data_IF_956117416294
#
_entry.id   IF_956117416294
#
_cell.length_a   1.000
_cell.length_b   1.000
_cell.length_c   1.000
_cell.angle_alpha   90.00
_cell.angle_beta   90.00
_cell.angle_gamma   90.00
#
_symmetry.space_group_name_H-M   'P 1'
#
loop_
_entity.id
_entity.type
_entity.pdbx_description
1 polymer ?
#
# COMPACT_ATOMS: atom_id res chain seq x y z
N UNK A 1 -8.25 -8.30 -5.41
CA UNK A 1 -7.60 -6.55 -4.85
C UNK A 1 -6.91 -5.66 -5.53
N UNK A 2 -6.82 -5.54 -6.52
CA UNK A 2 -6.07 -5.01 -7.69
C UNK A 2 -4.77 -4.05 -6.99
N UNK A 3 -5.29 -3.24 -5.72
CA UNK A 3 -4.53 -2.29 -5.17
C UNK A 3 -3.39 -2.79 -4.17
N UNK A 4 -3.59 -3.63 -3.75
CA UNK A 4 -2.16 -4.44 -3.16
C UNK A 4 -0.90 -4.44 -4.17
N UNK A 5 -1.22 -5.45 -5.60
CA UNK A 5 -0.44 -5.36 -6.44
C UNK A 5 0.40 -3.66 -7.09
N UNK A 6 -0.77 -2.92 -7.10
CA UNK A 6 -0.15 -2.07 -7.58
C UNK A 6 0.55 -0.79 -6.33
N UNK A 7 0.27 -0.84 -5.11
CA UNK A 7 0.75 -0.03 -4.46
C UNK A 7 2.30 -0.82 -4.36
N UNK A 8 2.62 -2.09 -4.05
CA UNK A 8 3.49 -3.21 -4.24
C UNK A 8 4.35 -2.33 -5.52
N UNK A 9 4.42 -2.48 -6.40
CA UNK A 9 4.77 -2.00 -8.24
C UNK A 9 5.03 -0.01 -7.74
N UNK A 10 4.29 0.07 -6.94
CA UNK A 10 4.22 1.82 -7.46
C UNK A 10 5.75 2.47 -6.31
N UNK A 11 5.46 1.60 -4.71
CA UNK A 11 6.58 2.02 -3.79
C UNK A 11 7.79 1.42 -4.37
N UNK A 12 8.10 0.52 -5.35
CA UNK A 12 9.32 -0.12 -5.66
C UNK A 12 10.19 0.54 -6.88
N UNK A 13 9.23 1.05 -7.76
CA UNK A 13 9.21 1.69 -9.03
C UNK A 13 9.26 3.04 -9.38
N UNK A 14 8.59 4.10 -8.53
CA UNK A 14 8.08 5.33 -8.60
C UNK A 14 9.09 6.16 -7.10
N UNK A 15 9.46 7.30 -7.14
CA UNK A 15 9.92 7.91 -6.19
C UNK A 15 9.35 8.37 -5.03
N UNK A 16 9.20 8.00 -3.78
CA UNK A 16 8.65 7.94 -2.71
C UNK A 16 7.42 9.54 -2.56
N UNK A 17 8.33 10.77 -3.48
CA UNK A 17 7.78 12.30 -3.09
C UNK A 17 6.52 12.33 -4.25
N UNK A 18 7.04 11.29 -5.12
CA UNK A 18 6.28 11.22 -6.76
C UNK A 18 5.24 12.12 -5.99
N UNK A 19 3.73 12.20 -5.46
CA UNK A 19 2.78 12.56 -5.19
C UNK A 19 2.90 14.04 -4.93
N UNK A 20 3.81 14.29 -4.46
CA UNK A 20 4.25 16.04 -4.14
C UNK A 20 5.17 16.81 -5.12
N UNK A 21 5.54 15.87 -5.85
CA UNK A 21 6.33 16.49 -6.82
C UNK A 21 5.08 16.68 -8.39
N UNK A 22 4.16 15.82 -8.56
CA UNK A 22 3.11 16.02 -9.29
C UNK A 22 2.70 17.59 -8.51
N UNK A 23 2.23 17.25 -7.58
CA UNK A 23 1.38 18.55 -7.10
C UNK A 23 2.39 20.07 -7.65
N UNK A 24 3.74 19.89 -7.32
CA UNK A 24 4.83 20.82 -7.92
C UNK A 24 4.68 21.26 -8.74
N UNK A 25 4.13 20.76 -9.64
CA UNK A 25 4.26 20.05 -11.84
C UNK A 25 5.38 19.98 -11.74
N UNK A 26 6.54 19.33 -10.98
CA UNK A 26 7.48 19.27 -11.93
C UNK A 26 7.76 17.62 -12.41
N UNK A 27 6.88 17.09 -11.64
CA UNK A 27 6.13 15.54 -12.81
C UNK A 27 5.01 15.05 -13.20
N UNK A 28 4.81 14.45 -14.21
CA UNK A 28 3.29 13.49 -13.99
C UNK A 28 3.06 12.05 -13.72
N UNK A 29 2.02 11.60 -13.68
CA UNK A 29 1.39 10.28 -13.35
C UNK A 29 1.62 9.40 -14.60
N UNK A 30 1.58 10.18 -15.67
CA UNK A 30 1.94 9.47 -16.56
C UNK A 30 3.55 8.80 -17.10
N UNK A 31 4.03 9.79 -16.58
CA UNK A 31 5.81 9.38 -16.58
C UNK A 31 6.20 8.62 -15.30
N UNK A 32 5.95 9.15 -14.02
CA UNK A 32 6.37 8.54 -12.84
C UNK A 32 5.99 6.86 -12.94
N UNK A 33 4.58 6.63 -13.27
CA UNK A 33 3.96 5.16 -13.44
C UNK A 33 3.87 4.58 -14.31
N UNK A 34 4.34 4.80 -15.30
CA UNK A 34 4.35 4.25 -16.90
C UNK A 34 4.85 2.72 -16.39
N UNK A 35 6.10 2.46 -15.84
CA UNK A 35 6.74 1.20 -15.49
C UNK A 35 5.80 0.50 -14.67
N UNK A 36 5.20 0.98 -13.34
CA UNK A 36 4.21 0.43 -12.83
C UNK A 36 3.21 0.11 -13.70
N UNK A 37 2.60 0.58 -14.48
CA UNK A 37 1.04 0.33 -15.17
C UNK A 37 1.07 -0.57 -15.83
N UNK A 38 2.89 -0.66 -16.74
CA UNK A 38 3.06 -2.07 -17.78
C UNK A 38 3.19 -3.28 -17.02
N UNK A 39 4.06 -3.39 -15.61
CA UNK A 39 4.32 -4.38 -14.82
C UNK A 39 3.29 -5.10 -14.51
N UNK A 40 2.45 -4.60 -14.08
CA UNK A 40 0.92 -4.51 -13.44
C UNK A 40 -0.14 -5.58 -14.08
N UNK A 41 0.43 -4.95 -15.72
CA UNK A 41 -0.59 -5.92 -16.61
C UNK A 41 0.78 -7.36 -16.77
N UNK A 42 1.43 -7.63 -16.84
CA UNK A 42 2.20 -8.95 -16.55
C UNK A 42 1.74 -9.43 -15.57
N UNK A 43 1.52 -9.00 -14.33
CA UNK A 43 1.06 -10.21 -13.42
C UNK A 43 -0.33 -11.20 -13.90
N UNK A 44 -1.34 -10.15 -14.49
CA UNK A 44 -2.11 -10.86 -15.08
C UNK A 44 -2.04 -12.13 -16.10
N UNK A 45 -0.72 -12.19 -16.82
CA UNK A 45 -0.57 -12.91 -17.48
C UNK A 45 -0.43 -14.34 -16.79
N UNK A 46 -0.51 -14.55 -15.28
CA UNK A 46 -0.40 -15.49 -13.99
C UNK A 46 -1.33 -15.93 -13.36
N UNK A 47 -1.97 -14.75 -13.42
CA UNK A 47 -3.52 -14.61 -12.55
C UNK A 47 -4.45 -16.13 -13.24
N UNK A 48 -5.29 -16.51 -12.09
CA UNK A 48 -6.19 -17.53 -12.23
C UNK A 48 -6.96 -17.08 -13.36
N UNK A 49 -7.86 -18.09 -13.92
CA UNK A 49 -9.08 -17.77 -14.31
C UNK A 49 -10.24 -16.41 -13.99
N UNK A 50 -10.45 -15.49 -14.85
CA UNK A 50 -11.29 -14.40 -14.08
C UNK A 50 -10.81 -14.15 -12.66
N UNK A 51 -9.65 -13.28 -12.37
CA UNK A 51 -9.70 -12.89 -11.52
C UNK A 51 -10.52 -12.06 -10.51
N UNK A 52 -11.31 -11.49 -11.68
CA UNK A 52 -11.98 -10.18 -11.49
C UNK A 52 -13.09 -11.05 -10.53
N UNK A 53 -13.34 -11.97 -10.46
CA UNK A 53 -14.71 -12.68 -9.92
C UNK A 53 -14.47 -13.02 -8.63
N UNK A 54 -13.38 -12.87 -7.89
CA UNK A 54 -12.78 -13.01 -6.33
C UNK A 54 -12.37 -11.76 -5.47
N UNK A 55 -13.53 -11.87 -4.32
CA UNK A 55 -13.82 -11.01 -3.31
C UNK A 55 -12.40 -11.54 -2.55
N UNK A 56 -12.11 -10.58 -1.68
CA UNK A 56 -11.01 -10.71 -0.95
C UNK A 56 -11.06 -11.87 -0.14
N UNK A 57 -12.30 -12.07 0.85
CA UNK A 57 -12.56 -13.27 1.61
C UNK A 57 -12.16 -14.83 0.04
N UNK A 58 -12.61 -14.55 -1.03
CA UNK A 58 -12.60 -15.80 -2.25
C UNK A 58 -11.17 -16.14 -2.31
N UNK A 59 -10.15 -14.62 -2.40
CA UNK A 59 -8.85 -15.22 -2.85
C UNK A 59 -7.96 -15.63 -1.54
N UNK A 60 -8.29 -15.21 -0.62
CA UNK A 60 -8.11 -15.60 1.24
C UNK A 60 -8.24 -17.28 0.92
N UNK A 61 -9.24 -17.55 0.59
CA UNK A 61 -9.94 -19.10 0.92
C UNK A 61 -8.95 -19.64 -0.21
N UNK A 62 -9.29 -19.13 -1.65
CA UNK A 62 -8.14 -19.95 -3.01
C UNK A 62 -6.86 -20.44 -2.48
N UNK A 63 -6.03 -19.33 -1.49
CA UNK A 63 -5.42 -19.58 -1.61
C UNK A 63 -4.56 -20.84 -0.27
N UNK A 64 -5.58 -20.02 0.63
CA UNK A 64 -5.32 -21.31 1.86
C UNK A 64 -5.78 -22.89 1.31
N UNK A 65 -6.20 -22.91 0.47
CA UNK A 65 -6.75 -24.48 0.01
C UNK A 65 -5.77 -24.52 -1.48
N UNK A 66 -4.62 -23.65 -1.36
CA UNK A 66 -3.61 -24.09 -2.40
C UNK A 66 -3.28 -24.10 -4.01
N UNK A 67 -4.66 -23.46 -4.39
CA UNK A 67 -4.95 -22.89 -5.53
C UNK A 67 -4.13 -21.55 -6.32
N UNK A 68 -3.34 -21.45 -5.29
CA UNK A 68 -2.47 -20.15 -5.83
C UNK A 68 -0.87 -20.89 -4.74
N UNK A 69 0.18 -20.56 -5.71
CA UNK A 69 1.50 -20.89 -5.00
C UNK A 69 1.74 -19.40 -4.52
N UNK A 70 1.33 -18.23 -4.90
CA UNK A 70 1.64 -17.06 -4.44
C UNK A 70 0.74 -15.61 -4.19
N UNK A 71 0.23 -15.14 -3.07
CA UNK A 71 -0.55 -14.27 -3.30
C UNK A 71 0.25 -12.75 -2.88
N UNK A 72 -0.37 -11.63 -3.92
CA UNK A 72 0.26 -10.40 -3.80
C UNK A 72 -0.51 -9.31 -2.65
N UNK A 73 -0.42 -9.81 -1.11
CA UNK A 73 -1.35 -8.83 -0.62
C UNK A 73 -0.66 -8.54 0.94
N UNK A 74 -1.08 -7.50 1.44
CA UNK A 74 -0.16 -7.38 2.60
C UNK A 74 -0.58 -8.54 4.13
N UNK A 75 0.58 -8.80 5.12
CA UNK A 75 0.53 -9.20 6.14
C UNK A 75 -1.02 -9.58 7.01
N UNK A 76 -1.79 -8.50 6.60
CA UNK A 76 -3.25 -8.54 7.23
C UNK A 76 -4.06 -9.67 6.94
N UNK A 77 -3.80 -10.26 5.34
CA UNK A 77 -4.37 -11.61 5.04
C UNK A 77 -4.39 -12.50 5.50
N UNK A 78 -3.15 -13.03 6.62
CA UNK A 78 -3.30 -14.12 6.93
C UNK A 78 -4.08 -14.63 8.38
N UNK A 79 -4.31 -14.00 8.93
CA UNK A 79 -5.35 -14.55 9.74
C UNK A 79 -6.75 -15.02 9.66
N UNK A 80 -7.28 -14.22 8.09
CA UNK A 80 -8.30 -14.54 7.48
C UNK A 80 -7.98 -16.22 6.59
N UNK A 81 -6.38 -15.75 6.11
CA UNK A 81 -5.80 -17.61 5.21
C UNK A 81 -6.33 -18.39 6.20
N UNK A 82 -5.78 -18.19 7.70
CA UNK A 82 -5.31 -19.37 8.77
C UNK A 82 -6.69 -19.79 9.32
N UNK A 83 -8.06 -18.63 9.22
CA UNK A 83 -9.23 -19.11 9.43
C UNK A 83 -9.81 -20.04 8.99
N UNK A 84 -9.09 -20.44 7.12
CA UNK A 84 -10.06 -21.55 6.67
C UNK A 84 -8.70 -22.84 6.37
N UNK A 85 -7.62 -22.61 6.62
CA UNK A 85 -6.62 -23.62 6.80
C UNK A 85 -5.71 -23.16 7.84
N UNK A 86 -5.94 -23.63 9.38
CA UNK A 86 -5.22 -23.31 10.57
C UNK A 86 -3.57 -24.06 9.90
N UNK A 87 -3.00 -25.21 9.62
CA UNK A 87 -2.25 -25.45 9.64
C UNK A 87 -1.35 -25.48 7.78
N UNK A 88 -1.39 -24.08 7.46
CA UNK A 88 -1.42 -23.71 6.15
C UNK A 88 0.22 -22.90 6.60
N UNK A 89 1.37 -23.63 5.65
CA UNK A 89 2.77 -22.74 6.10
C UNK A 89 2.70 -21.65 5.19
N UNK A 90 3.10 -20.38 5.62
CA UNK A 90 3.17 -19.28 4.80
C UNK A 90 4.24 -18.92 4.88
N UNK A 91 5.04 -18.45 3.91
CA UNK A 91 6.30 -17.52 4.26
C UNK A 91 5.97 -15.97 3.15
N UNK A 92 6.50 -15.27 3.40
CA UNK A 92 6.59 -13.79 3.07
C UNK A 92 7.63 -13.28 2.41
N UNK A 93 7.46 -12.35 1.61
CA UNK A 93 9.25 -11.96 1.25
C UNK A 93 8.12 -10.63 0.09
N UNK A 94 9.30 -9.52 0.71
CA UNK A 94 9.37 -8.33 -0.58
C UNK A 94 8.85 -8.49 -1.71
N UNK A 95 7.97 -7.57 -2.26
CA UNK A 95 7.63 -7.36 -3.70
C UNK A 95 8.64 -7.16 -4.64
N UNK A 96 9.57 -7.94 -5.23
CA UNK A 96 10.25 -8.06 -6.36
C UNK A 96 10.11 -7.04 -7.34
N UNK A 97 9.72 -5.54 -7.09
CA UNK A 97 9.77 -4.76 -8.50
C UNK A 97 11.01 -4.79 -9.12
N UNK A 98 11.57 -4.63 -8.83
CA UNK A 98 13.06 -4.12 -9.30
C UNK A 98 13.94 -5.67 -9.28
N UNK A 99 14.99 -5.98 -10.75
CA UNK A 99 15.65 -6.93 -10.87
C UNK A 99 16.96 -6.85 -9.64
N UNK A 100 17.18 -5.89 -9.11
CA UNK A 100 18.44 -6.09 -7.86
C UNK A 100 17.36 -5.89 -7.18
N UNK A 101 18.18 -7.06 -5.97
CA UNK A 101 17.40 -6.95 -4.56
C UNK A 101 17.89 -5.36 -4.09
N UNK A 102 19.00 -4.98 -4.18
CA UNK A 102 18.83 -3.75 -2.99
C UNK A 102 18.20 -2.54 -3.50
N UNK A 103 17.64 -2.65 -4.57
CA UNK A 103 16.74 -1.45 -5.15
C UNK A 103 15.00 -1.80 -4.60
N UNK A 104 14.90 -2.74 -4.87
CA UNK A 104 13.94 -3.22 -4.05
C UNK A 104 13.59 -2.55 -2.49
N UNK A 105 12.18 -2.45 -2.26
CA UNK A 105 11.53 -1.90 -1.21
C UNK A 105 10.53 -2.33 -0.34
N UNK A 106 10.94 -2.23 0.90
CA UNK A 106 9.05 -3.19 1.71
C UNK A 106 8.00 -1.83 1.63
N UNK A 107 6.69 -2.27 1.11
CA UNK A 107 6.01 -1.60 0.87
C UNK A 107 4.97 -1.47 2.72
N UNK A 108 5.29 -0.60 3.05
CA UNK A 108 4.83 -0.95 4.91
C UNK A 108 4.45 0.80 5.03
N UNK A 109 3.34 0.86 5.80
CA UNK A 109 2.93 2.19 6.04
C UNK A 109 1.90 1.81 7.42
N UNK A 110 1.46 2.96 8.20
CA UNK A 110 0.58 3.13 9.07
C UNK A 110 -1.06 2.71 8.99
N UNK A 111 -1.14 1.40 9.36
CA UNK A 111 -2.31 0.22 8.60
C UNK A 111 -3.42 0.45 9.87
N UNK A 112 -3.54 1.11 11.16
CA UNK A 112 -4.07 1.34 12.25
C UNK A 112 -4.03 2.45 12.61
N UNK A 113 -4.90 3.45 12.91
CA UNK A 113 -4.73 4.75 13.88
C UNK A 113 -5.90 5.05 14.35
N UNK A 114 -5.91 5.01 15.48
CA UNK A 114 -6.58 5.49 16.45
C UNK A 114 -7.13 7.34 16.34
N UNK A 115 -8.28 7.70 16.09
CA UNK A 115 -8.83 9.10 16.27
C UNK A 115 -8.99 9.62 17.42
N UNK A 116 -8.49 10.70 18.32
CA UNK A 116 -9.52 11.52 19.46
C UNK A 116 -10.50 12.31 18.88
N UNK A 117 -12.10 12.26 19.53
CA UNK A 117 -12.97 13.25 19.24
C UNK A 117 -12.18 14.72 19.54
N UNK A 118 -12.14 15.74 19.22
CA UNK A 118 -12.12 16.71 19.67
C UNK A 118 -12.74 17.45 20.57
N UNK A 119 -14.03 17.07 20.90
CA UNK A 119 -15.15 17.18 21.50
C UNK A 119 -15.52 16.39 22.37
N UNK A 120 -14.56 15.26 22.81
CA UNK A 120 -14.77 14.29 23.55
C UNK A 120 -14.94 15.03 25.18
N UNK A 121 -15.75 14.66 25.92
CA UNK A 121 -15.90 15.06 27.51
C UNK A 121 -14.85 14.03 28.57
N UNK A 122 -14.65 12.79 27.55
CA UNK A 122 -13.79 11.87 28.56
C UNK A 122 -12.36 11.67 28.45
N UNK A 123 -11.56 12.98 27.76
CA UNK A 123 -10.13 12.87 27.68
C UNK A 123 -9.23 11.81 28.13
N UNK A 124 -9.54 12.47 29.71
CA UNK A 124 -8.40 11.15 29.90
C UNK A 124 -8.47 9.82 30.29
N UNK A 125 -10.17 9.16 30.56
CA UNK A 125 -10.42 8.09 29.98
C UNK A 125 -9.85 7.58 28.57
N UNK A 126 -10.03 8.25 27.52
CA UNK A 126 -9.65 8.23 26.32
C UNK A 126 -8.16 8.00 26.24
N UNK A 127 -7.08 9.05 26.92
CA UNK A 127 -6.22 8.82 26.89
C UNK A 127 -5.18 7.54 28.06
N UNK A 128 -6.02 6.81 28.83
CA UNK A 128 -5.89 6.29 29.66
C UNK A 128 -5.87 4.46 29.02
N UNK A 129 -7.04 4.47 28.07
CA UNK A 129 -7.07 3.49 26.87
C UNK A 129 -6.04 3.72 25.75
N UNK A 130 -5.55 4.61 25.19
CA UNK A 130 -4.27 4.53 24.01
C UNK A 130 -2.96 4.46 25.36
N UNK A 131 -2.84 5.22 26.23
CA UNK A 131 -1.53 4.30 26.72
C UNK A 131 -1.49 2.97 27.26
N UNK A 132 -3.07 1.98 27.69
CA UNK A 132 -2.89 0.43 27.86
C UNK A 132 -2.73 0.15 26.41
N UNK A 133 -2.88 0.40 24.71
CA UNK A 133 -2.66 -0.18 23.51
C UNK A 133 -1.53 0.13 23.31
N UNK A 134 -0.23 1.18 24.25
CA UNK A 134 0.78 1.91 23.72
C UNK A 134 2.04 0.53 24.75
N UNK A 135 1.46 -0.39 25.82
CA UNK A 135 2.01 -1.38 26.50
C UNK A 135 3.02 -2.40 25.45
N UNK A 136 4.00 -2.49 26.06
CA UNK A 136 4.88 -3.39 24.98
C UNK A 136 4.14 -4.73 24.70
N UNK A 137 3.35 -5.34 26.20
CA UNK A 137 2.55 -6.61 25.76
C UNK A 137 1.70 -6.23 25.39
N UNK A 138 0.68 -5.41 25.39
CA UNK A 138 -0.34 -5.22 24.34
C UNK A 138 0.00 -5.25 22.94
N UNK A 139 1.16 -4.35 22.45
CA UNK A 139 1.84 -4.26 21.09
C UNK A 139 1.64 -5.34 20.88
N UNK A 140 2.55 -6.31 21.52
CA UNK A 140 3.61 -7.67 20.94
C UNK A 140 1.86 -8.66 21.07
N UNK A 141 1.05 -8.42 21.63
CA UNK A 141 -0.05 -9.90 21.16
C UNK A 141 -0.67 -8.99 20.05
N UNK A 142 -0.58 -8.00 19.77
CA UNK A 142 -1.58 -7.42 17.92
C UNK A 142 -0.04 -8.12 17.05
N UNK A 143 0.59 -7.66 17.57
CA UNK A 143 2.20 -8.10 15.94
C UNK A 143 1.66 -9.63 16.23
N UNK A 144 1.12 -10.29 16.97
CA UNK A 144 1.61 -12.02 17.05
C UNK A 144 -0.17 -12.11 16.35
N UNK A 145 -0.99 -11.72 16.41
CA UNK A 145 -2.11 -12.01 16.06
C UNK A 145 -2.58 -11.11 14.76
N UNK A 146 -1.97 -10.01 13.92
CA UNK A 146 -1.92 -9.66 13.00
C UNK A 146 -0.79 -9.52 11.93
N UNK A 147 0.13 -10.13 12.38
CA UNK A 147 1.63 -10.45 11.83
C UNK A 147 1.65 -8.82 11.35
N UNK A 148 1.83 -7.87 11.90
CA UNK A 148 2.10 -6.85 11.85
C UNK A 148 3.74 -6.25 11.91
N UNK A 149 4.33 -5.16 11.95
CA UNK A 149 5.17 -4.40 12.10
C UNK A 149 4.87 -3.68 13.18
N UNK A 150 6.23 -3.55 14.57
CA UNK A 150 5.48 -2.41 15.45
C UNK A 150 5.89 -0.72 14.65
N UNK A 151 4.89 -0.67 15.29
CA UNK A 151 5.04 1.28 15.31
C UNK A 151 5.83 1.98 15.86
N UNK A 152 6.33 1.25 17.18
CA UNK A 152 7.16 1.69 18.37
C UNK A 152 8.25 0.84 18.38
N UNK A 153 9.40 1.67 18.93
CA UNK A 153 10.62 1.39 19.08
C UNK A 153 10.90 0.64 20.64
N UNK A 154 11.30 -0.23 20.53
CA UNK A 154 11.02 -1.72 21.61
C UNK A 154 12.04 -2.90 21.48
N UNK A 155 12.08 -3.56 22.24
CA UNK A 155 12.33 -4.74 22.50
C UNK A 155 11.13 -6.09 21.33
N UNK A 156 10.93 -5.64 20.39
CA UNK A 156 9.37 -6.78 20.11
C UNK A 156 10.03 -7.90 19.30
N UNK A 157 9.61 -9.16 18.92
CA UNK A 157 9.43 -10.31 17.93
C UNK A 157 8.68 -10.47 17.51
N UNK A 158 9.52 -10.58 15.96
CA UNK A 158 8.56 -10.55 15.09
C UNK A 158 7.97 -11.86 14.68
N UNK A 159 6.61 -11.90 13.79
CA UNK A 159 5.98 -13.18 13.55
C UNK A 159 7.26 -13.72 12.61
N UNK A 160 7.31 -15.15 12.69
CA UNK A 160 8.60 -16.28 12.09
C UNK A 160 8.33 -15.42 10.45
N UNK A 161 6.24 -15.88 10.21
CA UNK A 161 6.28 -15.62 8.82
C UNK A 161 6.75 -14.01 8.21
N UNK A 162 6.96 -13.27 9.10
CA UNK A 162 8.16 -11.95 8.22
C UNK A 162 9.65 -11.99 8.34
N UNK A 163 9.89 -13.49 8.33
CA UNK A 163 11.23 -13.41 8.59
C UNK A 163 12.08 -13.04 7.07
N UNK A 164 11.30 -13.17 5.98
CA UNK A 164 11.97 -12.62 4.54
C UNK A 164 11.64 -11.49 4.45
N UNK A 165 11.23 -10.61 5.24
CA UNK A 165 11.04 -8.77 5.23
C UNK A 165 12.50 -8.30 6.16
N UNK A 166 12.73 -9.52 7.13
CA UNK A 166 13.38 -8.78 8.59
C UNK A 166 14.57 -7.80 7.78
N UNK A 167 15.55 -7.82 6.95
CA UNK A 167 16.77 -7.43 6.24
C UNK A 167 15.88 -5.93 5.70
N UNK A 168 15.26 -6.00 5.12
CA UNK A 168 14.12 -4.79 4.77
C UNK A 168 13.84 -3.40 6.16
N UNK A 169 13.57 -4.63 7.22
CA UNK A 169 12.76 -4.06 8.03
C UNK A 169 14.20 -3.29 8.97
N UNK A 170 15.12 -4.19 9.17
CA UNK A 170 16.34 -3.65 10.17
C UNK A 170 17.08 -2.41 9.32
N UNK A 171 17.26 -2.61 7.72
CA UNK A 171 18.05 -1.56 7.30
C UNK A 171 17.14 -0.22 6.31
N UNK A 172 16.05 -0.33 7.07
CA UNK A 172 14.97 0.85 6.90
C UNK A 172 15.00 1.23 5.27
N UNK A 173 14.77 0.02 4.87
CA UNK A 173 14.30 -0.33 3.44
C UNK A 173 13.11 -0.28 3.32
N UNK A 174 12.37 0.42 3.97
CA UNK A 174 10.75 0.81 3.78
C UNK A 174 9.98 1.80 3.25
N UNK A 175 9.18 2.04 2.62
CA UNK A 175 8.24 3.47 2.02
C UNK A 175 7.25 2.96 2.17
N UNK A 176 6.22 4.12 2.75
CA UNK A 176 4.62 4.37 3.01
C UNK A 176 4.22 4.09 1.60
N UNK A 177 2.45 3.38 1.69
CA UNK A 177 1.37 3.35 0.44
C UNK A 177 1.61 4.20 -0.07
N UNK A 178 1.43 3.87 -1.13
CA UNK A 178 1.11 5.57 -2.33
C UNK A 178 -0.31 5.74 -2.11
N UNK A 179 -1.03 4.79 -2.08
CA UNK A 179 -2.96 5.27 -2.15
C UNK A 179 -3.00 5.84 -0.45
N UNK A 180 -1.97 6.13 0.36
CA UNK A 180 -2.57 6.85 1.32
C UNK A 180 -2.75 8.57 1.25
N UNK A 181 -1.77 8.77 -0.09
CA UNK A 181 -1.39 10.20 -0.52
C UNK A 181 -2.46 10.45 -2.13
N UNK A 182 -3.01 9.20 -1.77
CA UNK A 182 -4.38 10.00 -2.89
C UNK A 182 -6.10 10.24 -2.27
N UNK A 183 -6.46 10.65 -2.75
CA UNK A 183 -7.47 11.14 -2.56
C UNK A 183 -8.93 10.84 -2.40
N UNK A 184 -9.22 10.04 -1.41
CA UNK A 184 -10.64 9.19 -1.06
C UNK A 184 -11.46 9.15 -2.13
N UNK A 185 -11.68 10.53 -2.60
CA UNK A 185 -13.07 10.20 -3.51
C UNK A 185 -12.51 10.42 -5.08
N UNK A 186 -10.81 9.69 -5.39
CA UNK A 186 -10.50 9.44 -7.22
C UNK A 186 -10.61 8.03 -7.17
N UNK A 187 -10.99 7.03 -6.07
CA UNK A 187 -11.58 5.86 -6.57
C UNK A 187 -10.22 5.26 -7.45
N UNK A 188 -9.35 5.08 -6.85
CA UNK A 188 -8.37 4.54 -7.56
C UNK A 188 -8.31 3.16 -8.21
N UNK A 189 -8.90 2.06 -7.00
CA UNK A 189 -9.35 1.22 -7.17
C UNK A 189 -9.86 0.67 -8.32
N UNK A 190 -10.93 1.37 -8.55
CA UNK A 190 -11.93 1.14 -9.65
C UNK A 190 -11.35 1.77 -10.99
N UNK A 191 -10.12 2.38 -11.07
CA UNK A 191 -9.81 2.84 -12.02
C UNK A 191 -8.45 1.87 -12.52
N UNK A 192 -7.83 1.62 -11.43
CA UNK A 192 -6.74 0.38 -12.04
C UNK A 192 -7.80 -0.73 -12.26
N UNK A 193 -8.68 -1.42 -11.85
CA UNK A 193 -9.26 -2.53 -12.29
C UNK A 193 -9.84 -2.45 -13.71
N UNK A 194 -10.43 -1.22 -13.75
CA UNK A 194 -11.35 -0.81 -15.27
C UNK A 194 -9.74 -0.99 -16.40
N UNK A 195 -8.72 -0.23 -16.18
CA UNK A 195 -7.65 -0.42 -16.67
C UNK A 195 -7.20 -2.15 -17.31
N UNK A 196 -7.05 -2.66 -15.73
CA UNK A 196 -6.31 -4.16 -15.99
C UNK A 196 -7.38 -4.85 -17.00
N UNK A 197 -8.78 -4.44 -17.30
CA UNK A 197 -9.31 -5.27 -17.94
C UNK A 197 -9.83 -4.76 -19.69
N UNK A 198 -8.80 -3.42 -19.72
CA UNK A 198 -8.76 -2.92 -21.06
C UNK A 198 -7.50 -3.37 -21.79
N UNK A 199 -8.09 -4.61 -22.56
CA UNK A 199 -6.64 -5.50 -24.00
C UNK A 199 -6.72 -4.15 -24.98
N UNK A 200 -7.13 -2.85 -25.27
CA UNK A 200 -6.54 -2.35 -26.47
C UNK A 200 -4.92 -1.93 -26.49
N UNK A 201 -4.04 -1.65 -27.21
CA UNK A 201 -3.00 -0.97 -27.34
C UNK A 201 -2.59 0.02 -26.62
N UNK A 202 -3.45 0.83 -26.96
CA UNK A 202 -3.18 2.26 -25.80
C UNK A 202 -3.71 2.35 -24.36
N UNK A 203 -4.05 1.25 -23.15
CA UNK A 203 -4.69 1.18 -22.44
C UNK A 203 -3.90 1.92 -21.47
N UNK A 204 -2.65 1.83 -21.61
CA UNK A 204 -1.46 2.31 -20.41
C UNK A 204 -1.37 3.94 -20.64
N UNK A 205 -1.70 4.81 -21.89
CA UNK A 205 -1.39 5.92 -21.90
C UNK A 205 -3.14 6.20 -21.66
N UNK A 206 -3.94 5.72 -21.76
CA UNK A 206 -5.58 6.21 -21.59
C UNK A 206 -5.59 6.19 -20.28
N UNK A 207 -5.22 5.35 -19.44
CA UNK A 207 -5.28 5.22 -17.71
C UNK A 207 -4.41 5.97 -17.50
N UNK A 208 -3.44 6.44 -17.35
CA UNK A 208 -2.29 7.87 -16.80
C UNK A 208 -2.94 8.77 -17.31
N UNK A 209 -2.94 9.27 -18.49
CA UNK A 209 -3.63 10.42 -18.88
C UNK A 209 -5.01 10.86 -17.79
N UNK A 210 -5.68 9.44 -17.34
CA UNK A 210 -6.81 10.09 -16.81
C UNK A 210 -6.48 9.90 -15.32
N UNK A 211 -5.38 9.34 -15.00
CA UNK A 211 -5.14 9.25 -13.54
C UNK A 211 -4.66 10.71 -13.17
N UNK A 212 -3.60 11.41 -14.34
CA UNK A 212 -3.20 12.48 -14.18
C UNK A 212 -4.57 13.37 -14.16
N UNK A 213 -5.19 13.48 -15.01
CA UNK A 213 -6.74 14.53 -14.94
C UNK A 213 -7.74 14.51 -13.80
N UNK A 214 -7.78 13.38 -12.94
CA UNK A 214 -8.56 12.83 -12.26
C UNK A 214 -7.58 13.59 -10.89
N UNK A 215 -6.17 13.51 -10.18
CA UNK A 215 -5.69 13.48 -9.54
C UNK A 215 -5.92 15.62 -9.58
N UNK A 216 -5.45 16.00 -10.85
CA UNK A 216 -5.74 17.71 -10.76
C UNK A 216 -6.76 18.12 -10.32
N UNK A 217 -7.77 17.06 -10.61
CA UNK A 217 -9.20 17.44 -10.21
C UNK A 217 -9.83 17.40 -8.81
N UNK A 218 -9.08 16.28 -8.17
CA UNK A 218 -9.40 16.56 -6.70
C UNK A 218 -8.18 17.37 -5.88
N UNK A 219 -6.79 17.46 -6.40
CA UNK A 219 -6.13 18.22 -5.74
C UNK A 219 -5.69 19.52 -5.89
N UNK A 220 -6.77 19.99 -6.84
CA UNK A 220 -7.31 21.60 -7.25
C UNK A 220 -6.25 22.63 -6.35
N UNK A 221 -7.33 22.81 -5.35
CA UNK A 221 -7.39 23.50 -4.05
C UNK A 221 -5.59 23.59 -3.61
N UNK A 222 -5.09 22.61 -3.31
CA UNK A 222 -3.60 21.36 -2.82
C UNK A 222 -2.81 21.93 -3.99
N UNK A 223 -3.04 22.03 -5.24
CA UNK A 223 -1.73 22.30 -6.07
C UNK A 223 -1.82 23.82 -6.22
N UNK A 224 -2.96 24.66 -6.60
CA UNK A 224 -2.91 26.02 -6.64
C UNK A 224 -2.18 26.69 -5.10
N UNK A 225 -2.62 26.10 -3.79
CA UNK A 225 -1.52 26.52 -2.55
C UNK A 225 -0.02 25.82 -2.95
N UNK A 226 0.57 25.38 -2.92
CA UNK A 226 1.54 25.09 -3.40
C UNK A 226 2.13 25.63 -4.40
N UNK A 227 1.97 25.84 -5.70
CA UNK A 227 2.15 26.79 -6.79
C UNK A 227 2.57 28.21 -6.20
N UNK A 228 1.51 28.98 -5.04
CA UNK A 228 1.04 30.25 -4.56
C UNK A 228 2.52 30.37 -3.95
N UNK A 229 2.99 29.24 -3.04
CA UNK A 229 3.68 29.17 -2.31
C UNK A 229 5.32 29.02 -2.92
N UNK A 230 5.59 28.58 -4.01
CA UNK A 230 6.64 28.46 -4.82
C UNK A 230 7.17 29.86 -5.48
N UNK A 231 6.48 30.51 -5.78
CA UNK A 231 5.64 31.58 -6.40
C UNK A 231 6.45 32.65 -5.20
N UNK A 232 5.67 32.74 -3.95
CA UNK A 232 6.25 33.42 -2.79
C UNK A 232 7.92 33.19 -2.20
N UNK A 233 8.05 32.04 -2.35
CA UNK A 233 9.80 31.88 -2.39
C UNK A 233 10.48 32.28 -2.99
N UNK A 234 10.27 32.06 -4.61
CA UNK A 234 11.30 32.48 -6.03
C UNK A 234 10.93 34.21 -6.08
N UNK A 235 10.72 34.75 -4.91
CA UNK A 235 10.73 36.33 -4.90
C UNK A 235 11.38 36.73 -3.69
N UNK A 236 12.41 35.61 -3.33
CA UNK A 236 13.04 35.89 -2.23
C UNK A 236 14.63 35.66 -2.29
#
# INVERSE_FOLDING_TARGET
TCLAPWNALAVGLAESDTCSEVNAGNTTFTDAYRDVAEKIKVLLDYAEPNPYAYSYNDACTAFARGESAMYVIGSYAVPQIQSVNPDINIDSFTFPANDKEEDNVLNSGVDLQFCVMKETKNKEAVYEVLKFLYEDETIQIYLDEQNAIPCKEGDFTLPSMLDGMQSYIQEGRMADYQDHHYPSEMSVDAMIQTFLMDDSSNAVDTFLSRFDKEWKRYNRDLIAKVKKYQEEKGEQ
#
